data_IF_101010750803
#
_entry.id   IF_101010750803
#
_cell.length_a   1.000
_cell.length_b   1.000
_cell.length_c   1.000
_cell.angle_alpha   90.00
_cell.angle_beta   90.00
_cell.angle_gamma   90.00
#
_symmetry.space_group_name_H-M   'P 1'
#
loop_
_entity.id
_entity.type
_entity.pdbx_description
1 polymer ?
#
# COMPACT_ATOMS: atom_id res chain seq x y z
N UNK A 1 40.17 -53.62 52.56
CA UNK A 1 38.43 -54.21 52.35
C UNK A 1 37.65 -53.83 51.53
N UNK A 2 37.76 -53.71 50.40
CA UNK A 2 36.66 -55.10 49.39
C UNK A 2 35.12 -54.81 50.20
N UNK A 3 34.72 -54.23 48.78
CA UNK A 3 33.78 -54.85 48.29
C UNK A 3 32.28 -54.56 48.87
N UNK A 4 31.29 -54.73 48.11
CA UNK A 4 30.07 -54.82 48.11
C UNK A 4 28.74 -53.74 49.29
N UNK A 5 28.25 -53.13 49.15
CA UNK A 5 26.47 -53.46 48.11
C UNK A 5 26.82 -52.26 47.20
N UNK A 6 26.98 -52.13 45.86
CA UNK A 6 25.69 -51.66 45.21
C UNK A 6 24.25 -52.54 45.10
N UNK A 7 23.53 -51.48 44.49
CA UNK A 7 21.92 -51.64 44.73
C UNK A 7 21.34 -50.80 46.33
N UNK A 8 21.71 -49.21 45.75
CA UNK A 8 20.78 -48.57 46.88
C UNK A 8 20.43 -46.75 46.02
N UNK A 9 20.72 -46.91 45.04
CA UNK A 9 20.79 -45.71 45.09
C UNK A 9 20.84 -45.40 43.35
N UNK A 10 20.08 -46.35 42.27
CA UNK A 10 20.01 -46.08 40.98
C UNK A 10 18.45 -45.55 41.26
N UNK A 11 17.65 -45.75 42.01
CA UNK A 11 15.94 -45.13 42.12
C UNK A 11 16.00 -44.24 42.43
N UNK A 12 17.53 -43.31 42.25
CA UNK A 12 16.98 -41.44 42.28
C UNK A 12 17.04 -40.73 41.29
N UNK A 13 17.58 -41.32 40.14
CA UNK A 13 17.75 -40.84 38.84
C UNK A 13 16.51 -41.24 37.64
N UNK A 14 15.88 -41.76 38.01
CA UNK A 14 14.17 -41.42 37.20
C UNK A 14 12.75 -40.79 38.32
N UNK A 15 13.84 -39.72 38.87
CA UNK A 15 12.56 -38.73 39.47
C UNK A 15 12.08 -37.22 39.39
N UNK A 16 13.31 -36.76 38.17
CA UNK A 16 13.64 -35.63 38.48
C UNK A 16 13.41 -35.16 36.71
N UNK A 17 12.51 -35.96 36.18
CA UNK A 17 11.85 -35.59 34.37
C UNK A 17 10.65 -35.25 34.57
N UNK A 18 9.98 -34.76 35.47
CA UNK A 18 8.29 -34.42 35.39
C UNK A 18 8.03 -33.24 35.95
N UNK A 19 8.98 -32.24 35.82
CA UNK A 19 8.52 -30.74 36.20
C UNK A 19 8.25 -30.29 34.67
N UNK A 20 7.32 -30.93 33.97
CA UNK A 20 6.93 -30.38 33.20
C UNK A 20 6.44 -28.78 33.15
N UNK A 21 7.37 -28.19 33.00
CA UNK A 21 7.20 -26.54 32.71
C UNK A 21 5.36 -26.25 32.05
N UNK A 22 4.83 -25.99 32.56
CA UNK A 22 3.23 -25.90 31.93
C UNK A 22 3.91 -24.53 31.22
N UNK A 23 4.18 -24.24 30.42
CA UNK A 23 4.35 -23.40 29.27
C UNK A 23 2.97 -23.32 29.02
N UNK A 24 1.80 -21.97 30.01
CA UNK A 24 0.60 -21.97 29.40
C UNK A 24 0.73 -21.35 28.33
N UNK A 25 0.17 -22.49 27.31
CA UNK A 25 -0.38 -22.02 26.06
C UNK A 25 -1.29 -20.52 26.55
N UNK A 26 -0.97 -19.55 26.23
CA UNK A 26 -2.26 -18.60 25.92
C UNK A 26 -2.36 -18.73 24.48
N UNK A 27 -3.89 -19.15 24.78
CA UNK A 27 -4.63 -19.20 23.81
C UNK A 27 -4.88 -17.74 23.50
N UNK A 28 -4.05 -17.32 22.12
CA UNK A 28 -3.95 -16.28 21.70
C UNK A 28 -5.70 -16.68 20.90
N UNK A 29 -6.96 -15.67 21.11
CA UNK A 29 -8.16 -15.76 20.92
C UNK A 29 -7.82 -15.20 19.32
N UNK A 30 -7.39 -16.36 18.50
CA UNK A 30 -7.59 -16.04 16.87
C UNK A 30 -8.78 -15.02 16.86
N UNK A 31 -8.26 -13.90 16.44
CA UNK A 31 -8.98 -12.62 15.73
C UNK A 31 -9.69 -13.11 14.51
N UNK A 32 -11.09 -14.16 15.41
CA UNK A 32 -12.18 -14.74 13.74
C UNK A 32 -12.75 -13.74 14.03
N UNK A 33 -13.03 -12.98 12.57
CA UNK A 33 -14.21 -12.18 12.17
C UNK A 33 -15.53 -12.90 12.06
N UNK A 34 -15.56 -14.52 12.62
CA UNK A 34 -16.52 -15.40 12.00
C UNK A 34 -18.26 -14.72 13.33
N UNK A 35 -17.97 -13.49 14.02
CA UNK A 35 -18.42 -13.14 15.02
C UNK A 35 -19.60 -11.94 14.94
N UNK A 36 -19.54 -11.61 13.76
CA UNK A 36 -20.53 -10.31 13.27
C UNK A 36 -22.21 -10.48 12.88
N UNK A 37 -22.66 -11.76 13.51
CA UNK A 37 -23.91 -12.30 13.42
C UNK A 37 -24.19 -13.52 14.21
N UNK A 38 -24.02 -13.12 15.57
CA UNK A 38 -24.51 -13.32 16.77
C UNK A 38 -24.63 -12.30 18.16
N UNK A 39 -25.13 -11.59 18.65
CA UNK A 39 -25.14 -10.79 19.53
C UNK A 39 -24.01 -11.59 20.88
N UNK A 40 -23.11 -10.67 21.24
CA UNK A 40 -22.46 -10.80 22.39
C UNK A 40 -21.49 -9.79 22.44
N UNK A 41 -22.03 -8.58 22.51
CA UNK A 41 -21.12 -7.17 22.55
C UNK A 41 -21.87 -5.78 23.62
N UNK A 42 -21.26 -5.64 24.51
CA UNK A 42 -21.98 -4.90 25.39
C UNK A 42 -23.11 -4.29 24.65
N UNK A 43 -24.37 -3.93 25.45
CA UNK A 43 -26.07 -3.48 25.33
C UNK A 43 -25.85 -2.40 25.37
N UNK A 44 -24.91 -1.63 24.11
CA UNK A 44 -25.22 0.03 23.70
C UNK A 44 -25.79 -0.15 22.02
N UNK A 45 -26.85 0.79 21.99
CA UNK A 45 -27.01 0.74 20.51
C UNK A 45 -25.42 1.56 19.81
N UNK A 46 -25.54 1.23 18.86
CA UNK A 46 -24.09 2.08 17.97
C UNK A 46 -25.43 3.38 18.00
N UNK A 47 -23.88 4.37 17.83
CA UNK A 47 -24.28 5.66 17.80
C UNK A 47 -23.10 6.55 16.99
N UNK A 48 -23.98 7.48 15.86
CA UNK A 48 -23.04 8.67 15.53
C UNK A 48 -22.23 9.93 15.93
N UNK A 49 -21.26 9.73 16.28
CA UNK A 49 -20.38 11.00 17.38
C UNK A 49 -19.73 11.98 15.75
N UNK A 50 -19.30 12.95 16.20
CA UNK A 50 -18.76 14.00 14.98
C UNK A 50 -17.25 13.05 15.44
N UNK A 51 -16.69 13.77 14.29
CA UNK A 51 -14.92 13.62 14.52
C UNK A 51 -14.58 14.80 14.38
N UNK A 52 -13.43 14.93 15.80
CA UNK A 52 -13.20 16.29 16.78
C UNK A 52 -11.85 16.46 15.43
N UNK A 53 -11.18 17.77 15.76
CA UNK A 53 -10.24 18.01 15.12
C UNK A 53 -8.88 17.56 15.79
N UNK A 54 -9.04 16.87 17.00
CA UNK A 54 -7.72 16.24 17.62
C UNK A 54 -7.69 14.75 17.23
N UNK A 55 -8.54 14.29 16.67
CA UNK A 55 -8.38 13.28 16.03
C UNK A 55 -7.75 12.79 14.72
N UNK A 56 -6.45 13.54 14.86
CA UNK A 56 -5.54 13.48 13.79
C UNK A 56 -5.49 13.09 12.63
N UNK A 57 -5.57 11.94 13.40
CA UNK A 57 -5.55 10.29 11.90
C UNK A 57 -6.42 10.64 10.95
N UNK A 58 -7.80 10.85 11.47
CA UNK A 58 -9.21 10.73 10.59
C UNK A 58 -10.00 12.40 10.65
N UNK A 59 -9.29 13.41 11.04
CA UNK A 59 -9.91 14.66 10.65
C UNK A 59 -10.14 14.93 9.27
N UNK A 60 -11.02 15.21 8.59
CA UNK A 60 -11.52 15.65 7.05
C UNK A 60 -10.81 14.88 6.02
N UNK A 61 -11.15 13.35 6.83
CA UNK A 61 -11.11 12.16 5.79
C UNK A 61 -12.30 11.73 4.78
N UNK A 62 -13.01 13.19 4.37
CA UNK A 62 -14.24 13.30 3.57
C UNK A 62 -15.52 12.81 3.83
N UNK A 63 -15.42 12.84 5.51
CA UNK A 63 -17.08 12.44 6.34
C UNK A 63 -16.75 13.08 7.94
N UNK A 64 -17.67 13.80 8.18
CA UNK A 64 -17.69 14.26 9.32
C UNK A 64 -17.74 13.52 10.85
N UNK A 65 -18.54 12.24 10.47
CA UNK A 65 -19.31 11.36 11.32
C UNK A 65 -18.89 10.15 11.44
N UNK A 66 -18.49 9.50 12.62
CA UNK A 66 -18.19 7.90 12.48
C UNK A 66 -18.85 7.68 13.81
N UNK A 67 -18.75 5.75 13.51
CA UNK A 67 -20.13 4.92 14.17
C UNK A 67 -19.03 4.63 15.60
N UNK A 68 -19.74 4.39 16.55
CA UNK A 68 -19.27 3.84 18.12
C UNK A 68 -20.25 2.84 18.04
N UNK A 69 -19.40 1.68 18.78
CA UNK A 69 -18.04 1.19 18.89
C UNK A 69 -17.96 1.09 17.23
N UNK A 70 -16.61 1.36 17.51
CA UNK A 70 -16.00 1.21 15.72
C UNK A 70 -15.64 -0.47 16.10
N UNK A 71 -14.68 -0.50 15.09
CA UNK A 71 -14.28 -2.11 14.17
C UNK A 71 -13.15 -2.71 15.34
N UNK A 72 -12.36 -1.95 16.18
CA UNK A 72 -11.79 -2.33 17.28
C UNK A 72 -12.74 -2.44 18.60
N UNK A 73 -13.70 -2.15 18.65
CA UNK A 73 -14.97 -2.40 19.50
C UNK A 73 -14.26 -1.30 20.67
N UNK A 74 -13.76 -0.18 20.33
CA UNK A 74 -13.52 1.23 21.20
C UNK A 74 -14.69 1.96 20.96
N UNK A 75 -15.38 2.07 22.58
CA UNK A 75 -17.01 2.60 22.80
C UNK A 75 -16.80 4.10 23.38
N UNK A 76 -15.46 4.88 23.46
CA UNK A 76 -15.76 6.00 23.72
C UNK A 76 -14.70 6.61 22.72
N UNK A 77 -15.01 8.14 22.28
CA UNK A 77 -14.12 8.66 21.71
C UNK A 77 -12.80 9.42 22.86
N UNK A 78 -12.31 9.05 23.70
CA UNK A 78 -11.20 9.34 24.69
C UNK A 78 -10.65 8.15 24.21
N UNK A 79 -10.63 6.91 24.47
CA UNK A 79 -9.85 5.39 23.81
C UNK A 79 -9.78 5.75 22.36
N UNK A 80 -10.68 5.85 21.28
CA UNK A 80 -10.09 6.34 20.00
C UNK A 80 -9.08 7.11 20.22
N UNK A 81 -9.02 8.22 20.42
CA UNK A 81 -8.32 9.16 20.34
C UNK A 81 -6.35 8.72 20.72
N UNK A 82 -6.18 8.10 21.59
CA UNK A 82 -5.36 7.85 22.62
C UNK A 82 -4.69 6.56 21.85
N UNK A 83 -5.48 5.69 21.12
CA UNK A 83 -5.05 4.55 20.17
C UNK A 83 -4.74 4.97 18.93
N UNK A 84 -5.10 5.70 18.17
CA UNK A 84 -5.67 6.35 17.06
C UNK A 84 -3.72 7.09 16.58
N UNK A 85 -3.59 7.87 17.88
CA UNK A 85 -2.61 8.79 17.79
C UNK A 85 -1.10 8.18 17.83
N UNK A 86 -1.33 7.05 18.23
CA UNK A 86 0.09 5.74 18.11
C UNK A 86 0.41 5.83 16.16
N UNK A 87 -0.66 5.96 15.47
CA UNK A 87 -0.80 5.50 14.04
C UNK A 87 -0.27 6.94 12.99
N UNK A 88 -0.04 8.26 13.69
CA UNK A 88 -0.22 9.07 12.76
C UNK A 88 1.17 8.74 12.32
N UNK A 89 2.13 8.63 13.14
CA UNK A 89 3.82 8.49 12.45
C UNK A 89 3.98 7.89 11.22
N UNK A 90 2.97 6.40 11.46
CA UNK A 90 2.85 5.43 9.93
C UNK A 90 2.34 6.41 9.29
N UNK A 91 1.51 6.90 8.65
CA UNK A 91 0.32 7.86 8.00
C UNK A 91 1.97 8.66 7.56
N UNK A 92 2.11 9.78 8.34
CA UNK A 92 3.45 10.26 7.69
C UNK A 92 4.16 10.26 7.16
N UNK A 93 5.32 9.10 7.57
CA UNK A 93 5.84 8.20 6.25
C UNK A 93 5.87 7.65 5.35
N UNK A 94 4.35 7.70 4.71
CA UNK A 94 3.89 7.64 3.25
C UNK A 94 4.21 6.30 2.83
N UNK A 95 4.06 5.41 3.45
CA UNK A 95 5.05 4.07 3.02
C UNK A 95 3.60 3.29 2.25
N UNK A 96 2.66 3.78 1.78
CA UNK A 96 1.29 3.92 0.59
C UNK A 96 0.04 4.46 1.13
N UNK A 97 -0.39 4.97 -0.02
CA UNK A 97 -1.29 6.27 0.02
C UNK A 97 -2.92 5.41 0.63
N UNK A 98 -3.06 4.40 0.75
CA UNK A 98 -3.84 3.90 1.32
C UNK A 98 -3.90 3.80 3.04
N UNK A 99 -3.08 3.76 3.37
CA UNK A 99 -2.64 3.62 4.78
C UNK A 99 -3.53 4.45 5.75
N UNK A 100 -4.22 5.85 5.32
CA UNK A 100 -4.78 6.33 5.86
C UNK A 100 -6.54 6.19 6.03
N UNK A 101 -6.66 5.41 4.77
CA UNK A 101 -7.74 4.93 4.77
C UNK A 101 -8.21 3.60 5.07
N UNK A 102 -7.58 2.91 5.15
CA UNK A 102 -7.00 1.88 6.60
C UNK A 102 -7.12 1.72 7.55
N UNK A 103 -6.48 2.63 8.12
CA UNK A 103 -6.87 3.05 9.73
C UNK A 103 -8.13 3.81 10.02
N UNK A 104 -8.46 4.61 9.26
CA UNK A 104 -9.87 5.21 9.06
C UNK A 104 -10.82 4.45 8.87
N UNK A 105 -11.19 3.68 8.33
CA UNK A 105 -11.87 2.45 8.18
C UNK A 105 -12.07 1.69 9.79
N UNK A 106 -11.30 1.38 10.45
CA UNK A 106 -11.18 0.71 11.81
C UNK A 106 -11.60 1.48 12.81
N UNK A 107 -10.89 2.69 12.89
CA UNK A 107 -10.86 3.94 14.19
C UNK A 107 -11.97 4.62 14.09
N UNK A 108 -12.39 4.85 12.99
CA UNK A 108 -13.41 5.76 12.53
C UNK A 108 -14.11 5.76 11.25
N UNK A 109 -15.32 4.52 11.12
CA UNK A 109 -16.12 3.86 10.55
C UNK A 109 -16.71 5.18 10.32
N UNK A 110 -17.23 5.23 8.63
CA UNK A 110 -18.72 6.32 8.47
C UNK A 110 -19.84 5.51 8.85
N UNK A 111 -20.25 6.69 9.62
CA UNK A 111 -21.68 6.66 10.31
C UNK A 111 -22.84 5.67 9.07
N UNK A 112 -22.85 4.58 9.28
CA UNK A 112 -23.89 3.97 8.93
C UNK A 112 -24.41 2.70 9.96
N UNK A 113 -25.71 1.98 9.49
CA UNK A 113 -26.30 1.07 10.03
C UNK A 113 -25.12 0.01 10.60
N UNK A 114 -24.30 -0.28 9.86
CA UNK A 114 -23.00 -1.28 10.47
C UNK A 114 -22.17 -0.83 10.06
N UNK A 115 -20.50 -0.67 10.79
CA UNK A 115 -18.99 -0.55 10.26
C UNK A 115 -19.03 -1.40 8.93
N UNK A 116 -18.36 -0.64 8.05
CA UNK A 116 -17.84 -1.51 6.96
C UNK A 116 -16.30 -1.93 6.96
N UNK A 117 -16.05 -2.74 6.95
CA UNK A 117 -14.83 -3.15 7.14
C UNK A 117 -13.78 -3.07 5.66
N UNK A 118 -12.44 -2.25 5.67
CA UNK A 118 -11.38 -2.51 4.54
C UNK A 118 -11.76 -3.61 3.57
N UNK A 119 -11.34 -3.34 2.63
CA UNK A 119 -11.48 -5.09 1.87
C UNK A 119 -9.73 -5.59 2.29
N UNK A 120 -9.66 -6.83 2.24
CA UNK A 120 -8.55 -7.61 2.35
C UNK A 120 -7.05 -6.95 1.44
N UNK A 121 -7.74 -6.92 0.14
CA UNK A 121 -6.55 -6.40 -1.21
C UNK A 121 -6.19 -4.82 -0.43
N UNK A 122 -6.78 -4.06 0.03
CA UNK A 122 -6.50 -2.91 0.61
C UNK A 122 -5.35 -3.16 1.97
N UNK A 123 -5.79 -4.03 2.72
CA UNK A 123 -4.74 -4.35 4.08
C UNK A 123 -3.67 -4.91 3.11
N UNK A 124 -3.23 -5.97 2.26
CA UNK A 124 -2.12 -6.44 2.02
C UNK A 124 -1.77 -5.01 1.56
N UNK A 125 -2.09 -4.52 0.43
CA UNK A 125 -1.28 -3.24 -0.18
C UNK A 125 -0.70 -2.98 1.02
N UNK A 126 -1.31 -2.27 1.52
CA UNK A 126 -0.74 -1.36 2.96
C UNK A 126 0.41 -1.93 3.68
N UNK A 127 0.18 -3.29 4.15
CA UNK A 127 1.16 -3.98 4.63
C UNK A 127 2.46 -4.38 4.17
N UNK A 128 2.23 -4.48 3.03
CA UNK A 128 3.49 -4.89 1.73
C UNK A 128 4.31 -3.23 1.91
N UNK A 129 3.82 -2.12 1.96
CA UNK A 129 4.02 -1.01 1.87
C UNK A 129 4.98 -0.82 3.34
N UNK A 130 4.21 -1.16 4.11
CA UNK A 130 4.47 -0.39 5.93
C UNK A 130 5.11 -1.25 6.62
N UNK A 131 4.92 -2.67 6.52
CA UNK A 131 5.47 -4.11 7.26
C UNK A 131 7.13 -3.06 7.36
N UNK A 132 7.73 -3.05 6.62
CA UNK A 132 9.56 -2.72 6.65
C UNK A 132 9.66 -1.56 7.68
N UNK A 133 8.58 -0.59 7.07
CA UNK A 133 8.87 0.29 8.35
C UNK A 133 8.31 0.16 9.80
N UNK A 134 7.77 -0.50 10.16
CA UNK A 134 7.56 -0.79 11.76
C UNK A 134 8.26 -1.97 11.87
N UNK A 135 9.11 -2.83 11.27
CA UNK A 135 10.25 -3.78 11.55
C UNK A 135 11.13 -3.12 11.78
N UNK A 136 11.56 -1.50 11.06
CA UNK A 136 12.79 -0.86 11.49
C UNK A 136 12.67 -0.03 12.81
N UNK A 137 11.94 0.04 13.46
CA UNK A 137 11.24 0.22 14.76
C UNK A 137 10.83 -1.00 16.16
N UNK A 138 10.89 -2.01 15.01
CA UNK A 138 10.85 -3.25 15.84
C UNK A 138 9.37 -3.47 16.69
N UNK A 139 8.59 -3.09 15.54
CA UNK A 139 7.12 -3.41 15.67
C UNK A 139 6.52 -4.61 14.62
N UNK A 140 6.12 -5.70 15.27
CA UNK A 140 5.58 -6.31 13.76
C UNK A 140 4.42 -5.73 13.24
N UNK A 141 3.95 -6.51 12.22
CA UNK A 141 2.14 -6.02 11.57
C UNK A 141 1.42 -6.79 12.58
N UNK A 142 0.51 -5.63 13.43
CA UNK A 142 -0.28 -6.42 14.36
C UNK A 142 -1.87 -7.01 14.08
N UNK A 143 -1.81 -7.71 14.76
CA UNK A 143 -2.98 -8.92 14.66
C UNK A 143 -4.36 -7.89 14.09
N UNK A 144 -4.87 -6.41 14.77
CA UNK A 144 -5.63 -5.65 14.58
C UNK A 144 -5.87 -5.38 12.86
N UNK A 145 -4.59 -5.68 12.07
CA UNK A 145 -4.39 -5.26 10.88
C UNK A 145 -4.48 -6.84 10.24
N UNK A 146 -4.75 -7.92 10.32
CA UNK A 146 -4.36 -9.22 9.87
C UNK A 146 -5.55 -8.76 9.00
N UNK A 147 -4.79 -9.17 7.58
CA UNK A 147 -5.34 -9.09 6.47
C UNK A 147 -6.25 -9.95 6.40
N UNK A 148 -6.70 -11.11 6.94
CA UNK A 148 -6.83 -12.07 6.26
C UNK A 148 -8.37 -12.45 7.05
N UNK A 149 -8.50 -11.68 8.05
CA UNK A 149 -9.53 -11.45 8.78
C UNK A 149 -10.18 -10.07 7.80
N UNK A 150 -10.18 -9.57 7.29
CA UNK A 150 -10.86 -8.39 6.23
C UNK A 150 -11.67 -9.41 4.73
N UNK A 151 -12.57 -9.01 4.36
CA UNK A 151 -13.48 -10.14 3.76
C UNK A 151 -12.62 -9.57 2.12
N UNK A 152 -12.47 -10.64 0.82
CA UNK A 152 -12.31 -10.37 -0.15
C UNK A 152 -13.35 -10.00 -1.10
N UNK A 153 -14.40 -10.88 -0.82
CA UNK A 153 -15.60 -10.56 -2.15
C UNK A 153 -17.05 -10.33 -1.54
N UNK A 154 -17.21 -9.98 -0.38
CA UNK A 154 -17.74 -8.82 0.60
C UNK A 154 -18.00 -7.56 -0.12
N UNK A 155 -19.24 -6.59 0.55
CA UNK A 155 -19.23 -5.34 0.41
C UNK A 155 -18.01 -4.65 1.25
N UNK A 156 -16.58 -3.97 1.14
CA UNK A 156 -16.04 -3.62 1.84
C UNK A 156 -15.49 -1.92 0.94
N UNK A 157 -14.61 -1.61 2.19
CA UNK A 157 -13.86 -0.30 1.82
C UNK A 157 -12.72 -0.19 0.85
N UNK A 158 -12.77 0.38 0.48
CA UNK A 158 -11.47 0.88 -0.52
C UNK A 158 -11.23 2.49 -0.91
N UNK A 159 -9.60 2.66 -0.70
CA UNK A 159 -9.54 3.89 -1.20
C UNK A 159 -9.84 4.81 -1.90
N UNK A 160 -10.40 6.20 -1.28
CA UNK A 160 -11.64 6.93 -1.92
C UNK A 160 -10.50 8.18 -3.09
N UNK A 161 -9.45 8.50 -2.88
CA UNK A 161 -8.52 8.99 -3.52
C UNK A 161 -8.53 8.54 -4.94
N UNK A 162 -8.97 7.43 -4.83
CA UNK A 162 -8.91 6.80 -6.77
C UNK A 162 -10.25 7.47 -6.54
N UNK A 163 -10.62 8.33 -7.45
CA UNK A 163 -12.16 8.77 -8.40
C UNK A 163 -12.59 7.37 -9.11
N UNK A 164 -13.47 6.75 -8.69
CA UNK A 164 -14.59 5.61 -9.33
C UNK A 164 -13.66 4.88 -9.80
N UNK A 165 -13.12 3.91 -8.82
CA UNK A 165 -12.19 2.30 -10.20
C UNK A 165 -13.82 1.72 -10.42
N UNK A 166 -13.74 1.67 -11.64
CA UNK A 166 -15.11 0.42 -12.60
C UNK A 166 -14.15 -0.82 -12.33
N UNK A 167 -14.18 -1.41 -11.10
CA UNK A 167 -13.92 -2.38 -11.29
C UNK A 167 -12.12 -2.55 -10.94
N UNK A 168 -11.55 -3.80 -10.23
CA UNK A 168 -10.31 -4.09 -11.05
C UNK A 168 -9.69 -3.69 -12.58
N UNK A 169 -8.94 -2.48 -12.86
CA UNK A 169 -8.76 -2.77 -14.19
C UNK A 169 -7.54 -3.82 -14.21
N UNK A 170 -7.69 -4.67 -14.84
CA UNK A 170 -6.31 -5.54 -14.64
C UNK A 170 -5.34 -4.55 -14.88
N UNK A 171 -5.11 -4.01 -15.23
CA UNK A 171 -3.67 -2.72 -15.59
C UNK A 171 -3.41 -1.83 -14.93
N UNK A 172 -1.80 -2.15 -14.83
CA UNK A 172 -0.60 -1.77 -14.29
C UNK A 172 -1.16 -0.26 -13.85
N UNK A 173 -1.33 0.57 -12.43
CA UNK A 173 -1.30 2.20 -12.96
C UNK A 173 -0.76 3.06 -13.66
N UNK A 174 0.65 2.43 -13.84
CA UNK A 174 1.41 2.83 -14.85
C UNK A 174 1.43 2.54 -16.42
N UNK A 175 0.74 2.17 -16.51
CA UNK A 175 0.25 0.94 -17.78
C UNK A 175 -1.08 1.69 -18.55
N UNK A 176 -1.94 2.72 -18.04
CA UNK A 176 -3.50 3.44 -18.55
C UNK A 176 -3.24 3.56 -19.97
N UNK A 177 -3.95 2.99 -20.71
CA UNK A 177 -3.75 3.02 -22.41
C UNK A 177 -4.67 4.26 -22.99
N UNK A 178 -5.80 4.97 -22.28
CA UNK A 178 -6.33 5.98 -22.31
C UNK A 178 -6.09 7.19 -21.18
N UNK A 179 -4.70 7.63 -21.12
CA UNK A 179 -4.86 8.63 -20.10
C UNK A 179 -5.44 10.02 -20.38
N UNK A 180 -6.17 10.46 -19.05
CA UNK A 180 -6.88 11.62 -19.55
C UNK A 180 -5.54 12.74 -19.16
N UNK A 181 -5.91 13.70 -19.75
CA UNK A 181 -5.00 14.82 -19.39
C UNK A 181 -4.20 15.48 -18.10
N UNK A 182 -4.77 15.11 -16.96
CA UNK A 182 -4.26 15.38 -15.57
C UNK A 182 -3.57 14.65 -15.25
N UNK A 183 -3.37 12.89 -15.88
CA UNK A 183 -2.94 12.09 -15.32
C UNK A 183 -1.56 11.95 -16.04
N UNK A 184 -1.00 11.83 -17.46
CA UNK A 184 0.07 12.65 -18.31
C UNK A 184 0.77 13.92 -17.32
N UNK A 185 -0.30 14.81 -16.91
CA UNK A 185 0.48 15.82 -16.48
C UNK A 185 0.94 15.77 -14.99
N UNK A 186 0.50 14.48 -14.20
CA UNK A 186 0.56 14.43 -13.21
C UNK A 186 1.74 13.59 -12.95
N UNK A 187 1.86 12.59 -14.26
CA UNK A 187 2.91 11.81 -13.90
C UNK A 187 4.17 12.79 -14.86
N UNK A 188 3.91 13.43 -15.47
CA UNK A 188 4.93 14.87 -15.93
C UNK A 188 5.81 15.24 -14.58
N UNK A 189 4.62 15.80 -13.68
CA UNK A 189 5.06 17.13 -12.54
C UNK A 189 5.79 16.07 -11.50
N UNK A 190 5.45 14.50 -11.14
CA UNK A 190 5.63 14.02 -9.72
C UNK A 190 6.98 13.19 -9.82
N UNK A 191 7.24 12.79 -11.26
CA UNK A 191 8.51 12.47 -11.73
C UNK A 191 9.93 12.64 -11.56
N UNK A 192 11.21 12.51 -10.97
CA UNK A 192 12.50 13.01 -11.13
C UNK A 192 12.87 13.06 -12.82
N UNK A 193 12.26 11.79 -13.93
CA UNK A 193 13.16 11.76 -15.03
C UNK A 193 11.66 11.55 -16.02
N UNK A 194 11.91 12.59 -16.95
CA UNK A 194 11.01 12.28 -18.13
C UNK A 194 11.83 12.00 -19.69
N UNK A 195 11.46 10.82 -20.58
CA UNK A 195 12.26 10.47 -21.48
C UNK A 195 11.16 10.47 -22.60
N UNK A 196 11.63 10.63 -23.71
CA UNK A 196 11.44 10.07 -25.21
C UNK A 196 11.83 8.69 -25.66
N UNK A 197 11.24 7.42 -26.11
CA UNK A 197 11.93 6.69 -26.05
C UNK A 197 10.92 5.06 -26.65
N UNK A 198 11.64 5.21 -27.89
CA UNK A 198 11.28 3.78 -28.27
C UNK A 198 11.93 2.54 -27.19
N UNK A 199 10.82 1.68 -27.61
CA UNK A 199 11.07 0.03 -26.84
C UNK A 199 11.34 -1.12 -27.34
N UNK A 200 12.26 -1.33 -27.72
CA UNK A 200 12.94 -2.78 -28.17
C UNK A 200 12.74 -4.04 -27.62
N UNK A 201 12.50 -4.35 -26.12
CA UNK A 201 12.38 -5.24 -25.66
C UNK A 201 11.77 -5.19 -24.19
N UNK A 202 10.73 -5.76 -23.42
CA UNK A 202 10.71 -6.10 -22.41
C UNK A 202 10.76 -7.65 -21.52
N UNK A 203 11.76 -7.70 -20.71
CA UNK A 203 11.70 -8.79 -20.44
C UNK A 203 11.35 -8.75 -18.46
N UNK A 204 10.76 -9.88 -18.16
CA UNK A 204 9.84 -9.86 -16.99
C UNK A 204 11.00 -10.58 -16.10
N UNK A 205 11.33 -10.02 -14.61
CA UNK A 205 12.00 -10.66 -13.67
C UNK A 205 10.93 -11.19 -12.80
N UNK A 206 11.56 -11.44 -11.84
CA UNK A 206 10.53 -12.56 -10.62
C UNK A 206 9.39 -11.28 -9.81
N UNK A 207 9.61 -9.88 -9.60
CA UNK A 207 8.90 -9.42 -9.02
C UNK A 207 8.56 -8.62 -10.09
N UNK A 208 9.45 -8.31 -11.46
CA UNK A 208 9.35 -6.42 -11.86
C UNK A 208 9.50 -7.08 -13.34
N UNK A 209 9.08 -5.92 -14.32
CA UNK A 209 9.30 -6.28 -15.72
C UNK A 209 10.76 -4.79 -15.65
N UNK A 210 11.71 -5.36 -16.53
CA UNK A 210 13.01 -4.48 -17.09
C UNK A 210 12.13 -4.08 -18.69
N UNK A 211 12.55 -3.03 -18.34
CA UNK A 211 12.33 -2.00 -20.30
C UNK A 211 13.27 -1.96 -20.87
N UNK A 212 13.82 -2.26 -21.86
CA UNK A 212 15.20 -2.18 -22.77
C UNK A 212 14.39 -1.50 -24.01
N UNK A 213 15.41 -0.46 -24.21
CA UNK A 213 15.16 0.89 -24.88
C UNK A 213 15.94 0.88 -26.44
N UNK A 214 15.74 1.55 -27.27
CA UNK A 214 15.93 1.34 -28.35
C UNK A 214 17.37 2.26 -27.73
N UNK A 215 18.16 2.64 -28.75
CA UNK A 215 19.58 3.77 -28.51
C UNK A 215 19.28 4.89 -28.63
N UNK A 216 18.20 5.30 -29.84
CA UNK A 216 17.44 6.55 -30.02
C UNK A 216 16.63 6.78 -28.74
N UNK A 217 17.10 8.22 -27.90
CA UNK A 217 15.90 8.39 -26.54
C UNK A 217 16.25 10.07 -26.15
N UNK A 218 15.47 10.65 -25.96
CA UNK A 218 15.29 11.76 -25.96
C UNK A 218 14.98 12.36 -24.53
N UNK A 219 16.07 12.92 -23.42
CA UNK A 219 15.68 13.78 -22.09
C UNK A 219 14.68 14.73 -22.28
N UNK A 220 13.50 14.77 -21.44
CA UNK A 220 12.49 15.65 -21.26
C UNK A 220 12.44 16.99 -20.44
N UNK A 221 12.56 15.72 -18.97
CA UNK A 221 12.80 16.39 -17.55
C UNK A 221 13.81 15.58 -16.90
N UNK A 222 14.69 16.25 -16.02
CA UNK A 222 15.38 15.82 -15.11
C UNK A 222 17.03 15.93 -15.21
N UNK A 223 17.32 15.96 -14.57
CA UNK A 223 19.74 15.87 -14.64
C UNK A 223 20.07 14.44 -14.76
N UNK A 224 19.19 13.59 -15.67
CA UNK A 224 20.00 12.56 -15.87
C UNK A 224 21.62 12.78 -16.94
N UNK A 225 22.49 12.75 -16.69
CA UNK A 225 23.53 13.00 -17.53
C UNK A 225 23.44 11.85 -18.70
N UNK A 226 23.82 12.49 -20.32
CA UNK A 226 23.50 12.07 -21.74
C UNK A 226 24.27 10.62 -21.90
N UNK A 227 24.83 10.12 -20.74
CA UNK A 227 25.58 8.66 -20.55
C UNK A 227 24.72 7.99 -19.77
N UNK A 228 24.39 8.48 -18.47
CA UNK A 228 23.05 7.64 -18.28
C UNK A 228 22.17 7.10 -18.45
N UNK A 229 21.33 8.57 -19.16
CA UNK A 229 20.59 8.13 -20.51
C UNK A 229 20.82 7.17 -21.51
N UNK A 230 21.83 7.45 -22.04
CA UNK A 230 22.28 6.05 -22.96
C UNK A 230 22.62 4.78 -22.32
N UNK A 231 22.34 4.02 -20.79
CA UNK A 231 22.87 3.06 -19.92
C UNK A 231 21.35 3.22 -19.28
N UNK A 232 20.26 3.74 -19.33
CA UNK A 232 18.72 3.43 -19.18
C UNK A 232 18.32 2.52 -19.75
N UNK A 233 18.31 1.66 -18.32
CA UNK A 233 16.94 0.65 -18.24
C UNK A 233 16.16 0.56 -16.92
N UNK A 234 14.99 1.23 -17.65
CA UNK A 234 13.82 1.66 -16.33
C UNK A 234 12.94 0.44 -15.98
N UNK A 235 12.74 0.24 -14.92
CA UNK A 235 11.85 -0.97 -14.13
C UNK A 235 10.37 -0.60 -14.01
N UNK A 236 9.52 -1.54 -13.96
CA UNK A 236 8.10 -1.39 -13.83
C UNK A 236 7.98 -2.39 -12.58
N UNK A 237 8.23 -1.59 -11.24
CA UNK A 237 7.86 -2.30 -9.95
C UNK A 237 6.67 -2.69 -9.55
N UNK A 238 6.27 -4.34 -9.46
CA UNK A 238 5.46 -5.23 -9.93
C UNK A 238 4.89 -6.25 -10.86
N UNK A 239 5.57 -5.48 -12.12
CA UNK A 239 5.04 -6.07 -13.19
C UNK A 239 5.04 -7.09 -13.43
N UNK A 240 5.39 -8.30 -12.47
CA UNK A 240 5.53 -9.37 -13.22
C UNK A 240 3.81 -10.01 -12.82
N UNK A 241 3.13 -9.83 -12.03
CA UNK A 241 1.23 -9.95 -11.84
C UNK A 241 0.89 -8.57 -12.21
N UNK A 242 0.95 -7.93 -13.25
CA UNK A 242 0.38 -6.76 -13.37
C UNK A 242 0.23 -6.32 -14.94
N UNK A 243 -0.93 -6.75 -15.72
CA UNK A 243 -0.91 -6.71 -17.24
C UNK A 243 -0.69 -4.88 -17.72
N UNK A 244 -0.01 -5.02 -19.00
CA UNK A 244 0.61 -3.66 -19.63
C UNK A 244 0.21 -3.93 -21.02
N UNK A 245 -0.88 -3.62 -21.31
CA UNK A 245 -1.56 -3.64 -22.50
C UNK A 245 -0.44 -3.07 -23.58
N UNK A 246 0.23 -1.65 -23.17
CA UNK A 246 1.34 -0.82 -23.98
C UNK A 246 2.05 -1.65 -24.10
N UNK A 247 2.99 -1.89 -22.86
CA UNK A 247 4.31 -3.18 -22.67
C UNK A 247 3.82 -4.23 -23.59
N UNK A 248 2.76 -5.15 -24.09
CA UNK A 248 2.68 -6.46 -24.42
C UNK A 248 2.33 -6.38 -25.64
N UNK A 249 1.69 -5.07 -26.91
CA UNK A 249 1.56 -4.94 -27.45
C UNK A 249 2.87 -3.34 -27.92
N UNK A 250 3.95 -3.51 -27.90
CA UNK A 250 5.11 -2.41 -28.22
C UNK A 250 4.79 -2.15 -30.14
N UNK A 251 4.37 -1.31 -30.50
CA UNK A 251 4.06 -0.93 -31.63
C UNK A 251 4.58 -0.85 -32.90
N UNK A 252 5.56 -2.27 -33.09
CA UNK A 252 6.93 -2.45 -33.77
C UNK A 252 8.25 -1.54 -33.13
N UNK A 253 9.28 -1.96 -33.57
CA UNK A 253 10.40 -0.59 -33.38
C UNK A 253 9.86 0.79 -33.70
N UNK A 254 8.47 1.26 -34.01
CA UNK A 254 8.29 2.81 -34.63
C UNK A 254 8.01 3.05 -33.40
N UNK A 255 7.14 2.96 -32.52
CA UNK A 255 6.39 3.34 -31.90
C UNK A 255 6.88 4.20 -30.66
N UNK A 256 6.70 5.32 -31.03
CA UNK A 256 7.30 6.11 -29.06
C UNK A 256 6.72 6.21 -28.15
N UNK A 257 7.90 6.28 -27.01
CA UNK A 257 7.02 6.38 -25.52
C UNK A 257 7.05 7.59 -24.63
N UNK A 258 6.41 8.04 -24.28
CA UNK A 258 6.56 8.91 -22.98
C UNK A 258 6.87 7.84 -21.73
N UNK A 259 7.67 7.99 -21.06
CA UNK A 259 8.62 6.89 -20.44
C UNK A 259 8.50 8.33 -18.65
N UNK A 260 7.86 8.03 -17.66
CA UNK A 260 8.36 9.36 -16.77
C UNK A 260 8.60 7.88 -15.45
N UNK A 261 8.87 8.37 -14.32
CA UNK A 261 9.85 7.57 -13.05
C UNK A 261 10.51 8.61 -12.10
N UNK A 262 10.96 8.21 -11.10
CA UNK A 262 12.00 8.01 -10.46
C UNK A 262 13.35 7.81 -9.79
N UNK A 263 13.84 7.79 -9.30
CA UNK A 263 15.37 7.56 -9.21
C UNK A 263 15.81 7.02 -7.89
N UNK A 264 15.42 5.47 -7.65
CA UNK A 264 15.58 5.34 -5.70
C UNK A 264 16.71 3.83 -5.96
N UNK A 265 17.54 4.47 -4.52
CA UNK A 265 18.28 3.20 -4.65
C UNK A 265 19.30 3.26 -5.85
N UNK A 266 19.70 4.16 -6.83
CA UNK A 266 20.46 3.70 -8.28
C UNK A 266 19.63 2.99 -8.66
N UNK A 267 18.43 2.50 -8.86
CA UNK A 267 17.04 1.91 -9.64
C UNK A 267 16.51 3.42 -9.78
N UNK A 268 16.05 2.60 -11.81
CA UNK A 268 15.00 3.78 -12.25
C UNK A 268 13.41 3.15 -11.96
N UNK A 269 12.50 3.74 -11.60
CA UNK A 269 10.88 3.35 -11.17
C UNK A 269 10.60 3.98 -12.62
N UNK A 270 9.69 3.16 -12.95
CA UNK A 270 8.86 3.60 -13.90
C UNK A 270 7.33 4.07 -13.05
N UNK A 271 6.91 4.72 -13.40
CA UNK A 271 5.42 5.71 -12.56
C UNK A 271 4.69 5.94 -13.52
N UNK A 272 4.74 5.83 -15.16
CA UNK A 272 4.17 6.17 -16.38
C UNK A 272 4.88 6.07 -17.27
N UNK A 273 4.00 5.13 -17.76
CA UNK A 273 4.20 5.09 -19.77
C UNK A 273 2.70 5.28 -20.63
N UNK A 274 3.37 6.17 -21.04
CA UNK A 274 2.20 6.48 -22.45
C UNK A 274 2.54 6.67 -23.59
N UNK A 275 1.85 6.50 -24.61
CA UNK A 275 2.10 6.44 -26.15
C UNK A 275 2.28 7.59 -26.73
N UNK A 276 3.90 7.84 -27.22
CA UNK A 276 4.04 9.56 -28.00
C UNK A 276 2.84 9.74 -28.72
N UNK A 277 1.88 10.08 -28.20
CA UNK A 277 0.58 10.12 -29.18
C UNK A 277 0.61 11.90 -29.69
N UNK A 278 0.56 12.03 -30.75
CA UNK A 278 0.42 13.66 -30.90
C UNK A 278 -0.72 14.22 -31.36
N UNK A 279 -2.01 13.11 -32.03
CA UNK A 279 -2.80 13.49 -32.52
C UNK A 279 -3.66 13.64 -31.33
N UNK A 280 -3.48 12.56 -30.33
CA UNK A 280 -4.77 12.70 -29.36
C UNK A 280 -4.48 14.35 -28.43
N UNK A 281 -5.97 14.78 -28.48
CA UNK A 281 -5.71 16.16 -27.39
C UNK A 281 -5.27 16.09 -25.98
N UNK A 282 -5.71 15.37 -25.43
CA UNK A 282 -5.22 14.83 -24.15
C UNK A 282 -3.51 15.57 -24.09
N UNK A 283 -2.77 14.31 -24.50
CA UNK A 283 -1.81 14.31 -24.33
C UNK A 283 -1.13 15.81 -24.80
N UNK A 284 -1.10 15.98 -26.09
CA UNK A 284 -0.60 17.58 -26.55
C UNK A 284 -1.43 18.47 -25.47
N UNK A 285 -2.52 18.84 -24.89
CA UNK A 285 -2.63 19.73 -23.97
C UNK A 285 -1.53 19.57 -22.44
N UNK A 286 -2.03 17.97 -21.90
CA UNK A 286 -0.91 18.10 -20.40
C UNK A 286 0.42 18.26 -21.65
N UNK A 287 1.45 17.87 -22.20
CA UNK A 287 2.43 18.41 -22.63
C UNK A 287 2.62 20.39 -22.95
N UNK A 288 1.34 20.72 -23.07
CA UNK A 288 1.72 22.27 -23.23
C UNK A 288 1.72 22.74 -21.68
N UNK A 289 0.83 22.39 -21.40
CA UNK A 289 0.41 22.57 -19.59
C UNK A 289 2.07 22.05 -18.70
N UNK A 290 2.24 21.13 -18.83
CA UNK A 290 3.96 20.79 -18.08
C UNK A 290 4.99 22.20 -18.66
N UNK A 291 4.91 22.36 -20.11
CA UNK A 291 5.93 22.97 -20.72
C UNK A 291 5.67 24.80 -20.18
N UNK A 292 4.27 25.61 -19.97
CA UNK A 292 3.70 26.05 -19.13
C UNK A 292 4.28 26.48 -17.66
N UNK A 293 4.71 25.56 -17.51
CA UNK A 293 5.02 25.17 -15.72
C UNK A 293 3.79 25.28 -15.06
N UNK A 294 2.43 24.46 -15.27
CA UNK A 294 1.42 24.55 -15.06
C UNK A 294 1.30 23.98 -14.13
N UNK A 295 2.40 22.95 -13.78
CA UNK A 295 2.35 21.76 -13.04
C UNK A 295 1.33 21.93 -11.58
N UNK A 296 0.48 21.04 -11.47
CA UNK A 296 -0.51 21.61 -9.94
C UNK A 296 0.13 21.55 -8.97
N UNK A 297 0.11 22.02 -7.96
CA UNK A 297 0.51 22.32 -6.96
C UNK A 297 0.16 21.25 -5.91
N UNK A 298 1.10 20.18 -6.28
CA UNK A 298 1.07 18.93 -4.86
C UNK A 298 0.65 19.92 -3.66
N UNK A 299 0.45 20.33 -3.04
CA UNK A 299 0.57 20.11 -1.72
C UNK A 299 1.20 19.62 -0.73
N UNK A 300 2.27 19.97 -0.50
CA UNK A 300 3.36 19.49 0.20
C UNK A 300 2.94 20.00 1.90
N UNK A 301 1.74 18.79 1.69
CA UNK A 301 2.02 20.03 3.61
C UNK A 301 3.24 19.59 4.48
N UNK A 302 4.35 20.94 4.08
CA UNK A 302 5.07 20.86 5.15
C UNK A 302 4.87 22.02 5.97
N UNK A 303 4.54 22.30 6.89
CA UNK A 303 4.93 23.53 7.98
C UNK A 303 4.23 22.95 9.38
#
# INVERSE_FOLDING_TARGET
MEFFWTLGSLALILALVEARGQASEYENPGWKVDGYNSGRGSGRSAECVDIPEDLRLCHNVGYSQMLLPNLLDHDSMAEVRLQASGWVPLVLNNCHPGTQALLCSLFAPVCLERAMPPCRWLCEAVRAGCSPVLENFGIAWPDMLNCDAFPQDDLCIVNTTQTAFSGPSPVCPSCDTDPKMEVILEHMCASDFAIKAEIREVRGEPSDRRVILEKRRRLLKGSLRKREVRKLVPLLRGGADCPCPVLERPGGGATAYLLTGRTADGRHLLTGIHRWDRASPAFRRAMRAYRANRCPVLHTVSK
#
